data_IF_950584906542
#
_entry.id   IF_950584906542
#
_cell.length_a   1.000
_cell.length_b   1.000
_cell.length_c   1.000
_cell.angle_alpha   90.00
_cell.angle_beta   90.00
_cell.angle_gamma   90.00
#
_symmetry.space_group_name_H-M   'P 1'
#
loop_
_entity.id
_entity.type
_entity.pdbx_description
1 polymer ?
#
# COMPACT_ATOMS: atom_id res chain seq x y z
N UNK A 1 7.07 -11.89 -7.13
CA UNK A 1 7.11 -10.52 -7.30
C UNK A 1 6.26 -10.00 -8.27
N UNK A 2 7.33 -9.78 -9.20
CA UNK A 2 7.14 -8.82 -10.70
C UNK A 2 5.50 -9.28 -11.32
N UNK A 3 5.84 -10.72 -11.34
CA UNK A 3 4.49 -11.54 -12.01
C UNK A 3 3.08 -11.03 -11.68
N UNK A 4 3.15 -11.04 -10.42
CA UNK A 4 1.99 -10.61 -9.24
C UNK A 4 1.49 -9.25 -9.34
N UNK A 5 2.59 -8.46 -9.30
CA UNK A 5 2.00 -6.97 -9.69
C UNK A 5 1.52 -6.98 -10.89
N UNK A 6 1.66 -7.71 -11.64
CA UNK A 6 1.03 -7.04 -13.10
C UNK A 6 -0.19 -6.91 -13.24
N UNK A 7 -0.89 -8.23 -12.24
CA UNK A 7 -2.35 -8.23 -12.06
C UNK A 7 -2.95 -7.28 -11.58
N UNK A 8 -2.31 -6.04 -10.89
CA UNK A 8 -3.19 -5.12 -11.09
C UNK A 8 -3.17 -4.11 -11.84
N UNK A 9 -2.33 -4.32 -12.73
CA UNK A 9 -2.49 -3.11 -14.11
C UNK A 9 -3.51 -3.42 -15.13
N UNK A 10 -3.61 -2.48 -15.93
CA UNK A 10 -4.21 -2.54 -17.44
C UNK A 10 -5.64 -2.22 -17.34
N UNK A 11 -6.29 -2.01 -15.70
CA UNK A 11 -7.50 -2.18 -15.54
C UNK A 11 -7.93 -0.45 -15.66
N UNK A 12 -9.55 -0.38 -16.59
CA UNK A 12 -9.56 0.85 -16.96
C UNK A 12 -10.78 1.59 -15.77
N UNK A 13 -9.91 2.61 -15.79
CA UNK A 13 -10.14 3.88 -14.89
C UNK A 13 -11.99 3.97 -14.68
N UNK A 14 -12.60 3.76 -13.64
CA UNK A 14 -14.02 3.94 -12.79
C UNK A 14 -14.02 4.54 -11.75
N UNK A 15 -14.37 5.66 -11.54
CA UNK A 15 -14.60 5.97 -10.53
C UNK A 15 -15.88 5.71 -9.23
N UNK A 16 -14.76 5.41 -7.81
CA UNK A 16 -15.77 4.82 -7.09
C UNK A 16 -15.55 3.14 -7.40
N UNK A 17 -15.22 2.72 -8.03
CA UNK A 17 -15.24 1.19 -8.71
C UNK A 17 -13.80 0.69 -8.90
N UNK A 18 -13.08 1.28 -10.07
CA UNK A 18 -11.96 0.58 -10.25
C UNK A 18 -11.51 2.01 -10.38
N UNK A 19 -10.93 2.47 -9.20
CA UNK A 19 -9.80 3.41 -8.93
C UNK A 19 -8.68 3.91 -8.59
N UNK A 20 -7.98 4.96 -8.28
CA UNK A 20 -7.04 5.13 -7.56
C UNK A 20 -7.09 4.61 -6.17
N UNK A 21 -8.16 4.63 -5.14
CA UNK A 21 -8.18 3.91 -3.80
C UNK A 21 -8.49 2.34 -4.07
N UNK A 22 -9.26 1.57 -4.65
CA UNK A 22 -10.23 0.40 -5.30
C UNK A 22 -8.16 -0.16 -5.28
N UNK A 23 -7.48 0.48 -6.27
CA UNK A 23 -5.94 -0.23 -7.10
C UNK A 23 -5.13 -0.61 -5.52
N UNK A 24 -5.61 0.40 -4.28
CA UNK A 24 -5.20 0.34 -2.78
C UNK A 24 -5.66 -0.56 -2.09
N UNK A 25 -6.91 -0.67 -2.22
CA UNK A 25 -7.33 -2.28 -1.51
C UNK A 25 -7.38 -3.25 -2.19
N UNK A 26 -7.51 -3.37 -3.31
CA UNK A 26 -6.68 -4.97 -3.77
C UNK A 26 -5.76 -5.26 -4.12
N UNK A 27 -4.29 -3.97 -4.01
CA UNK A 27 -2.82 -4.72 -3.66
C UNK A 27 -3.31 -5.09 -1.94
N UNK A 28 -3.27 -4.38 -0.78
CA UNK A 28 -3.50 -4.54 0.96
C UNK A 28 -4.46 -5.97 0.90
N UNK A 29 -5.41 -6.13 0.21
CA UNK A 29 -6.47 -7.53 0.23
C UNK A 29 -5.52 -8.66 -0.39
N UNK A 30 -4.78 -8.47 -1.54
CA UNK A 30 -3.59 -9.85 -2.13
C UNK A 30 -2.92 -10.00 -1.41
N UNK A 31 -1.97 -8.88 -1.09
CA UNK A 31 -0.65 -8.86 -0.65
C UNK A 31 -0.44 -9.01 1.23
N UNK A 32 -1.41 -8.48 1.74
CA UNK A 32 -1.47 -8.50 3.18
C UNK A 32 -2.65 -9.51 3.84
N UNK A 33 -3.70 -9.68 2.92
CA UNK A 33 -4.70 -10.62 3.47
C UNK A 33 -5.38 -9.25 4.38
N UNK A 34 -5.65 -7.82 4.13
CA UNK A 34 -6.04 -7.08 4.66
C UNK A 34 -7.31 -6.43 3.73
N UNK A 35 -8.29 -6.53 4.33
CA UNK A 35 -9.82 -5.83 4.03
C UNK A 35 -9.90 -4.28 3.95
N UNK A 36 -9.58 -3.51 3.62
CA UNK A 36 -9.86 -1.99 3.43
C UNK A 36 -10.93 -1.86 3.71
N UNK A 37 -12.33 -0.97 3.92
CA UNK A 37 -13.33 -0.58 4.23
C UNK A 37 -13.61 0.24 2.47
N UNK A 38 -14.78 -0.08 1.84
CA UNK A 38 -14.95 0.47 0.61
C UNK A 38 -15.79 1.53 0.92
N UNK A 39 -15.12 2.67 1.07
CA UNK A 39 -16.17 4.39 0.97
C UNK A 39 -16.46 4.43 -0.31
N UNK A 40 -17.58 5.30 -0.01
CA UNK A 40 -18.14 5.90 -1.35
C UNK A 40 -17.17 7.39 -1.78
N UNK A 41 -17.12 7.50 -3.25
CA UNK A 41 -16.40 8.41 -3.22
C UNK A 41 -17.37 9.36 -4.08
N UNK A 42 -17.50 10.48 -3.36
CA UNK A 42 -18.46 11.42 -4.29
C UNK A 42 -17.85 11.80 -5.35
N UNK A 43 -18.72 12.27 -6.15
CA UNK A 43 -18.33 12.59 -7.86
C UNK A 43 -17.50 13.48 -7.67
N UNK A 44 -17.85 14.72 -6.67
CA UNK A 44 -16.90 16.35 -6.93
C UNK A 44 -15.94 16.25 -5.44
N UNK A 45 -15.69 15.35 -5.16
CA UNK A 45 -14.46 15.43 -3.82
C UNK A 45 -13.47 16.08 -4.06
N UNK A 46 -12.77 15.92 -5.81
CA UNK A 46 -11.53 16.15 -5.76
C UNK A 46 -11.42 18.01 -5.95
N UNK A 47 -12.88 18.55 -6.26
CA UNK A 47 -13.01 19.52 -6.19
C UNK A 47 -13.27 20.67 -4.75
N UNK A 48 -13.44 20.48 -3.82
CA UNK A 48 -13.74 20.45 -2.48
C UNK A 48 -12.83 20.66 -1.91
N UNK A 49 -12.42 21.98 -1.46
CA UNK A 49 -11.05 22.35 -0.96
C UNK A 49 -10.86 21.75 0.64
N UNK A 50 -12.45 21.61 1.27
CA UNK A 50 -12.67 21.54 2.58
C UNK A 50 -12.58 19.79 3.01
N UNK A 51 -12.69 18.98 1.86
CA UNK A 51 -12.86 17.31 1.73
C UNK A 51 -11.13 16.92 1.51
N UNK A 52 -10.35 16.67 2.49
CA UNK A 52 -9.64 15.99 2.79
C UNK A 52 -9.70 14.73 2.74
N UNK A 53 -10.32 14.07 1.49
CA UNK A 53 -11.05 12.87 1.79
C UNK A 53 -10.06 11.72 2.02
N UNK A 54 -8.90 11.67 1.74
CA UNK A 54 -7.92 10.38 1.15
C UNK A 54 -7.05 10.17 2.95
N UNK A 55 -7.03 11.62 3.23
CA UNK A 55 -5.73 11.59 4.89
C UNK A 55 -7.21 11.28 5.90
N UNK A 56 -8.66 11.41 6.01
CA UNK A 56 -9.39 10.87 6.97
C UNK A 56 -9.62 9.73 6.87
N UNK A 57 -9.71 8.85 5.29
CA UNK A 57 -9.96 8.08 5.13
C UNK A 57 -8.80 7.10 5.58
N UNK A 58 -7.49 6.74 5.01
CA UNK A 58 -6.39 6.03 6.08
C UNK A 58 -6.30 6.28 7.24
N UNK A 59 -6.23 7.43 7.96
CA UNK A 59 -6.24 8.10 10.13
C UNK A 59 -7.57 6.64 10.25
N UNK A 60 -8.60 6.49 9.67
CA UNK A 60 -9.71 5.27 9.84
C UNK A 60 -8.98 4.41 9.59
N UNK A 61 -8.76 3.61 8.41
CA UNK A 61 -8.28 2.68 8.07
C UNK A 61 -6.73 1.91 9.03
N UNK A 62 -6.47 2.83 9.94
CA UNK A 62 -5.48 2.94 10.86
C UNK A 62 -4.14 2.89 10.00
N UNK A 63 -4.32 3.64 9.26
CA UNK A 63 -2.61 4.04 8.52
C UNK A 63 -2.22 4.89 9.12
N UNK A 64 -1.24 5.06 9.57
CA UNK A 64 0.13 6.12 10.43
C UNK A 64 0.63 6.47 9.77
N UNK A 65 0.90 8.08 9.89
CA UNK A 65 2.24 9.21 8.85
C UNK A 65 3.39 8.44 9.50
N UNK A 66 4.42 8.27 8.43
CA UNK A 66 5.87 7.52 8.80
C UNK A 66 6.31 8.84 8.84
N UNK A 67 6.20 9.97 9.13
CA UNK A 67 7.12 10.83 8.99
C UNK A 67 8.06 11.49 7.90
N UNK A 68 8.64 10.45 7.18
CA UNK A 68 8.98 10.11 5.99
C UNK A 68 9.28 10.76 5.00
N UNK A 69 10.23 11.92 4.32
CA UNK A 69 10.55 12.06 3.08
C UNK A 69 10.28 11.24 2.44
N UNK A 70 9.80 11.44 1.28
CA UNK A 70 9.26 10.87 -0.19
C UNK A 70 10.78 9.72 -0.59
N UNK A 71 11.79 10.35 -0.34
CA UNK A 71 13.26 9.33 -0.47
C UNK A 71 13.23 7.80 0.40
N UNK A 72 12.47 7.68 1.55
CA UNK A 72 12.93 7.23 2.62
C UNK A 72 11.61 5.97 2.59
N UNK A 73 10.64 5.74 1.31
CA UNK A 73 9.84 4.79 1.34
C UNK A 73 9.71 3.52 1.40
N UNK A 74 8.78 2.32 1.83
CA UNK A 74 8.94 1.07 1.97
C UNK A 74 8.03 0.14 0.91
N UNK A 75 8.27 -0.82 0.53
CA UNK A 75 7.35 -1.16 0.02
C UNK A 75 5.75 -1.79 0.51
N UNK A 76 4.91 -0.93 -0.12
CA UNK A 76 3.53 -1.12 0.53
C UNK A 76 3.27 0.13 1.13
N UNK A 77 3.90 1.08 1.26
CA UNK A 77 3.36 2.76 1.68
C UNK A 77 2.73 2.99 0.78
N UNK A 78 1.93 3.95 0.85
CA UNK A 78 0.72 4.62 0.45
C UNK A 78 1.56 6.05 0.29
N UNK A 79 1.53 6.62 -0.95
CA UNK A 79 1.74 7.93 -1.01
C UNK A 79 0.86 8.61 -1.88
N UNK A 80 0.34 9.19 -0.97
CA UNK A 80 -0.45 10.75 -1.18
C UNK A 80 0.30 11.66 -1.36
N UNK A 81 -1.07 12.11 -2.93
CA UNK A 81 -0.08 13.00 -3.58
C UNK A 81 -1.71 14.47 -3.96
N UNK A 82 -0.78 15.20 -4.55
CA UNK A 82 -1.69 16.53 -5.04
C UNK A 82 -0.78 16.26 -6.60
N UNK A 83 -1.93 16.36 -7.52
CA UNK A 83 -1.97 16.34 -8.69
C UNK A 83 -3.38 17.52 -9.61
N UNK A 84 -2.47 17.66 -10.37
CA UNK A 84 -3.62 19.15 -11.59
C UNK A 84 -3.63 19.76 -10.47
N UNK A 85 -2.73 20.66 -10.34
CA UNK A 85 -3.09 21.74 -9.21
C UNK A 85 -4.01 22.50 -8.09
N UNK A 86 -4.96 20.48 -7.47
CA UNK A 86 -5.31 20.44 -6.43
C UNK A 86 -4.73 21.25 -4.99
N UNK A 87 -5.14 21.90 -4.30
CA UNK A 87 -5.35 22.28 -2.75
C UNK A 87 -5.08 20.61 -1.94
N UNK A 88 -5.67 20.39 -1.84
CA UNK A 88 -5.68 18.65 -1.71
C UNK A 88 -5.68 17.34 -2.01
N UNK A 89 -5.21 16.31 -1.37
CA UNK A 89 -4.88 14.88 -1.84
C UNK A 89 -6.22 14.76 -2.60
N UNK A 90 -5.67 14.54 -3.86
CA UNK A 90 -6.22 13.77 -4.78
C UNK A 90 -5.94 12.38 -5.55
N UNK A 91 -4.98 11.90 -5.76
CA UNK A 91 -4.34 11.09 -5.30
C UNK A 91 -3.75 10.01 -4.48
N UNK A 92 -3.22 8.91 -4.85
CA UNK A 92 -2.94 7.93 -4.19
C UNK A 92 -2.24 6.90 -4.58
N UNK A 93 -0.97 6.63 -4.72
CA UNK A 93 -0.01 5.75 -4.93
C UNK A 93 0.10 4.34 -3.97
N UNK A 94 1.42 2.98 -4.55
CA UNK A 94 1.68 2.34 -3.64
C UNK A 94 3.27 2.30 -4.16
N UNK A 95 3.73 2.08 -3.33
CA UNK A 95 5.29 2.18 -3.37
C UNK A 95 5.62 0.32 -3.61
N UNK A 96 6.14 0.61 -4.90
CA UNK A 96 6.29 -1.46 -5.08
C UNK A 96 7.54 -1.85 -4.75
N UNK A 97 8.55 -1.02 -4.04
CA UNK A 97 10.13 -1.23 -4.70
C UNK A 97 10.82 -0.77 -5.80
N UNK A 98 11.90 -0.55 -5.56
CA UNK A 98 12.54 -0.35 -6.77
C UNK A 98 12.38 0.58 -7.96
N UNK A 99 12.65 1.67 -6.56
CA UNK A 99 11.98 3.04 -7.45
C UNK A 99 10.65 2.74 -8.28
N UNK A 100 9.67 2.46 -8.23
CA UNK A 100 8.67 2.11 -9.10
C UNK A 100 7.31 2.23 -7.99
N UNK A 101 6.30 3.17 -8.27
CA UNK A 101 4.95 3.25 -7.86
C UNK A 101 4.01 2.73 -8.84
N UNK A 102 3.30 2.01 -8.06
CA UNK A 102 1.74 1.27 -8.83
C UNK A 102 0.81 2.31 -8.16
N UNK A 103 0.17 2.83 -9.45
CA UNK A 103 -1.15 3.75 -9.49
C UNK A 103 -2.07 3.43 -10.52
N UNK A 104 -3.22 4.42 -10.61
CA UNK A 104 -4.27 4.33 -11.33
C UNK A 104 -4.80 6.47 -11.66
N UNK A 105 -4.25 6.52 -12.42
CA UNK A 105 -5.19 7.52 -13.15
C UNK A 105 -6.20 7.79 -13.48
N UNK A 106 -6.81 8.91 -13.36
CA UNK A 106 -8.04 9.45 -14.02
C UNK A 106 -7.97 9.09 -16.15
N UNK A 107 -8.64 8.75 -16.34
CA UNK A 107 -8.72 8.60 -17.77
C UNK A 107 -7.56 7.83 -18.59
N UNK A 108 -6.88 6.74 -17.65
CA UNK A 108 -5.59 6.16 -18.06
C UNK A 108 -6.17 4.83 -17.11
N UNK A 109 -4.97 3.73 -18.03
CA UNK A 109 -5.49 2.14 -17.19
C UNK A 109 -4.29 2.62 -15.71
N UNK A 110 -4.34 1.43 -15.22
CA UNK A 110 -3.58 0.91 -13.75
C UNK A 110 -2.44 0.58 -14.46
N UNK A 111 -1.05 1.12 -13.97
CA UNK A 111 0.26 1.14 -14.26
C UNK A 111 1.23 1.08 -13.10
N UNK A 112 2.05 0.59 -13.55
CA UNK A 112 3.63 0.59 -11.90
C UNK A 112 4.86 1.52 -13.16
N UNK A 113 5.01 2.75 -12.81
CA UNK A 113 5.84 3.63 -13.27
C UNK A 113 7.09 4.00 -12.35
N UNK A 114 8.13 4.36 -12.70
CA UNK A 114 9.50 4.77 -12.28
C UNK A 114 8.68 5.75 -11.14
N UNK A 115 9.41 5.77 -9.80
CA UNK A 115 9.44 6.82 -9.04
C UNK A 115 10.06 7.86 -8.95
N UNK A 116 10.27 9.09 -10.05
CA UNK A 116 10.79 9.75 -10.60
C UNK A 116 10.76 11.08 -9.46
N UNK A 117 11.86 12.27 -9.76
CA UNK A 117 11.53 13.13 -8.55
C UNK A 117 10.55 13.92 -9.59
N UNK A 118 9.60 13.84 -10.45
CA UNK A 118 8.39 14.65 -11.04
C UNK A 118 7.31 13.85 -9.79
N UNK A 119 6.96 12.10 -9.61
CA UNK A 119 5.94 11.87 -8.89
C UNK A 119 6.14 12.37 -7.18
N UNK A 120 7.46 12.11 -6.83
CA UNK A 120 8.00 12.56 -5.66
C UNK A 120 7.77 13.90 -4.94
N UNK A 121 7.96 14.85 -6.12
CA UNK A 121 7.38 16.58 -6.01
C UNK A 121 5.78 16.68 -5.52
N UNK A 122 5.15 15.45 -5.96
CA UNK A 122 3.75 15.68 -5.91
C UNK A 122 3.27 14.73 -4.25
N UNK A 123 4.02 13.92 -3.73
CA UNK A 123 4.02 14.00 -2.30
C UNK A 123 3.76 14.51 -1.45
N UNK A 124 2.71 14.44 -0.62
CA UNK A 124 2.73 15.56 0.46
C UNK A 124 2.74 14.98 2.06
N UNK A 125 2.33 13.58 2.01
CA UNK A 125 1.84 12.48 3.43
C UNK A 125 2.56 11.14 2.41
N UNK A 126 3.32 10.25 3.12
CA UNK A 126 3.46 9.03 3.04
C UNK A 126 3.01 8.14 4.47
N UNK A 127 2.07 7.15 4.39
CA UNK A 127 1.62 6.97 4.84
C UNK A 127 1.77 4.95 5.07
N UNK A 128 1.85 4.48 6.31
CA UNK A 128 1.76 2.86 6.26
C UNK A 128 0.77 2.11 7.42
N UNK A 129 0.21 1.28 7.16
CA UNK A 129 -0.46 0.64 8.01
C UNK A 129 0.32 -0.38 8.71
N UNK A 130 0.20 -0.41 10.18
CA UNK A 130 1.72 -1.49 10.96
C UNK A 130 1.44 -2.57 10.96
N UNK A 131 0.16 -3.03 10.58
CA UNK A 131 0.06 -4.49 10.64
C UNK A 131 1.05 -5.41 9.23
N UNK A 132 1.31 -4.36 8.07
CA UNK A 132 2.25 -4.97 7.21
C UNK A 132 3.57 -5.04 7.85
N UNK A 133 4.12 -4.65 8.48
CA UNK A 133 5.43 -5.31 9.43
C UNK A 133 5.53 -6.46 9.77
N UNK A 134 4.09 -6.74 10.62
CA UNK A 134 4.13 -7.94 11.24
C UNK A 134 3.85 -9.19 10.21
N UNK A 135 3.49 -8.28 9.02
CA UNK A 135 2.65 -9.66 7.89
C UNK A 135 3.79 -10.24 7.69
N UNK A 136 5.25 -9.20 7.06
CA UNK A 136 6.74 -9.26 6.27
C UNK A 136 7.67 -9.96 7.40
N UNK A 137 7.48 -9.99 8.73
CA UNK A 137 8.17 -10.46 9.85
C UNK A 137 7.97 -12.15 9.79
N UNK A 138 6.22 -12.22 9.71
CA UNK A 138 5.88 -13.67 10.09
C UNK A 138 5.87 -14.50 8.70
N UNK A 139 5.94 -13.99 8.08
CA UNK A 139 6.40 -14.66 5.82
C UNK A 139 7.88 -14.80 6.00
N UNK A 140 8.80 -14.02 6.33
CA UNK A 140 9.84 -13.99 6.48
C UNK A 140 10.72 -15.24 7.47
N UNK A 141 10.29 -15.21 9.11
CA UNK A 141 10.20 -16.43 9.66
C UNK A 141 9.62 -17.83 8.94
N UNK A 142 8.78 -17.99 8.54
CA UNK A 142 7.83 -19.31 7.70
C UNK A 142 8.59 -19.85 6.47
N UNK A 143 9.43 -18.49 6.02
CA UNK A 143 10.08 -18.96 4.85
C UNK A 143 11.76 -19.68 5.04
N UNK A 144 11.95 -18.91 6.69
CA UNK A 144 13.45 -19.37 7.06
C UNK A 144 13.08 -20.87 7.69
N UNK A 145 11.67 -21.04 8.33
CA UNK A 145 11.36 -22.14 8.90
C UNK A 145 11.22 -23.67 7.85
N UNK A 146 10.76 -23.45 6.77
CA UNK A 146 10.63 -24.35 5.46
C UNK A 146 12.17 -24.30 4.85
N UNK A 147 13.50 -23.22 4.86
CA UNK A 147 14.12 -23.85 4.75
C UNK A 147 15.19 -24.24 5.57
N UNK A 148 15.12 -24.39 6.66
CA UNK A 148 15.74 -25.25 7.39
C UNK A 148 15.49 -26.87 7.49
N UNK A 149 17.17 -27.53 7.64
CA UNK A 149 16.51 -28.94 7.45
C UNK A 149 15.56 -29.68 8.78
N UNK A 150 15.13 -30.73 8.63
CA UNK A 150 13.44 -31.57 9.38
C UNK A 150 14.33 -31.42 10.91
N UNK A 151 15.56 -31.78 11.41
CA UNK A 151 15.92 -31.67 12.35
C UNK A 151 15.65 -30.69 13.12
N UNK A 152 16.11 -29.54 12.71
CA UNK A 152 16.32 -28.31 13.35
C UNK A 152 14.60 -27.86 13.51
N UNK A 153 13.79 -27.71 12.35
CA UNK A 153 12.48 -27.60 12.50
C UNK A 153 11.90 -28.40 13.73
N UNK A 154 12.38 -29.10 14.69
CA UNK A 154 11.82 -30.20 15.32
C UNK A 154 12.49 -29.43 16.82
N UNK A 155 13.48 -29.34 16.61
CA UNK A 155 14.33 -28.21 18.06
C UNK A 155 13.60 -26.82 18.06
N UNK A 156 13.27 -26.36 17.41
CA UNK A 156 12.57 -25.01 17.17
C UNK A 156 10.86 -24.98 17.55
N UNK A 157 10.71 -25.92 17.91
CA UNK A 157 8.86 -26.41 18.31
C UNK A 157 9.29 -26.59 19.48
N UNK A 158 9.92 -27.43 19.78
CA UNK A 158 10.55 -27.72 21.20
C UNK A 158 10.57 -26.62 22.22
N UNK A 159 11.51 -25.89 21.61
CA UNK A 159 11.82 -24.45 22.70
C UNK A 159 10.93 -23.45 22.70
N UNK A 160 9.91 -23.39 21.83
CA UNK A 160 8.58 -22.51 21.82
C UNK A 160 7.83 -23.02 22.97
N UNK A 161 7.14 -24.19 22.95
CA UNK A 161 6.89 -24.86 24.13
C UNK A 161 6.94 -24.54 25.70
N UNK A 162 8.22 -24.62 26.09
CA UNK A 162 8.86 -24.68 26.97
C UNK A 162 8.40 -23.01 27.50
N UNK A 163 8.08 -22.31 26.61
CA UNK A 163 8.03 -20.60 27.28
C UNK A 163 6.47 -20.04 27.23
N UNK A 164 5.68 -21.43 27.41
CA UNK A 164 4.33 -20.87 27.64
C UNK A 164 3.67 -21.75 28.82
N UNK A 165 4.56 -21.57 29.64
CA UNK A 165 4.06 -22.15 30.88
C UNK A 165 4.78 -20.74 32.08
#
# INVERSE_FOLDING_TARGET
MIKELNTFCGHIYEQGIQDCYTLIRDFYKTRYQMELTNYARPNNWIQDPNLDFFSRLFEREGFEDTNNCPHKVRFGDVLMMRIVGSEVVNHVAIYVGRQKILHHLQGRVSEIVDYDDKWRFRVVRVVRHPEIEKTTDAVALHNLHKGLPIHLRAKLRSANSEKVE
#
